data_IF_575910401155
#
_entry.id   IF_575910401155
#
_cell.length_a   1.000
_cell.length_b   1.000
_cell.length_c   1.000
_cell.angle_alpha   90.00
_cell.angle_beta   90.00
_cell.angle_gamma   90.00
#
_symmetry.space_group_name_H-M   'P 1'
#
loop_
_entity.id
_entity.type
_entity.pdbx_description
1 polymer ?
#
# COMPACT_ATOMS: atom_id res chain seq x y z
N UNK A 1 -5.28 -8.16 -8.66
CA UNK A 1 -5.65 -8.26 -7.68
C UNK A 1 -6.22 -7.61 -6.64
N UNK A 2 -6.17 -6.43 -7.06
CA UNK A 2 -6.65 -5.18 -6.34
C UNK A 2 -7.23 -4.08 -7.97
N UNK A 3 -7.21 -4.52 -9.34
CA UNK A 3 -7.69 -4.10 -9.63
C UNK A 3 -9.16 -3.27 -10.03
N UNK A 4 -10.48 -4.06 -9.09
CA UNK A 4 -12.02 -4.44 -9.32
C UNK A 4 -11.91 -4.30 -7.70
N UNK A 5 -13.44 -3.77 -7.28
CA UNK A 5 -13.88 -3.53 -5.86
C UNK A 5 -13.75 -2.25 -5.22
N UNK A 6 -14.44 -2.00 -4.24
CA UNK A 6 -14.78 -0.86 -3.63
C UNK A 6 -13.48 -0.09 -2.72
N UNK A 7 -12.41 -1.56 -2.13
CA UNK A 7 -11.09 -1.26 -1.48
C UNK A 7 -10.18 -1.07 -2.93
N UNK A 8 -10.05 -1.03 -4.01
CA UNK A 8 -9.27 -1.07 -4.79
C UNK A 8 -8.31 0.13 -4.78
N UNK A 9 -6.93 0.21 -5.45
CA UNK A 9 -6.42 1.32 -5.43
C UNK A 9 -6.86 2.34 -6.50
N UNK A 10 -7.67 1.67 -7.87
CA UNK A 10 -8.40 2.69 -8.52
C UNK A 10 -9.72 3.23 -7.83
N UNK A 11 -10.75 2.80 -7.07
CA UNK A 11 -11.56 3.25 -5.86
C UNK A 11 -11.38 4.13 -5.10
N UNK A 12 -10.23 4.13 -4.12
CA UNK A 12 -9.75 4.70 -3.40
C UNK A 12 -8.96 6.18 -3.79
N UNK A 13 -8.11 6.17 -5.13
CA UNK A 13 -7.36 7.07 -5.70
C UNK A 13 -8.89 8.10 -6.35
N UNK A 14 -9.50 7.57 -7.31
CA UNK A 14 -10.90 8.20 -7.71
C UNK A 14 -11.15 9.04 -6.49
N UNK A 15 -11.53 8.69 -5.28
CA UNK A 15 -12.39 8.98 -4.41
C UNK A 15 -11.67 9.87 -3.47
N UNK A 16 -9.98 9.87 -3.41
CA UNK A 16 -9.20 10.74 -3.07
C UNK A 16 -9.00 12.03 -3.48
N UNK A 17 -8.87 11.84 -5.24
CA UNK A 17 -9.26 12.90 -6.01
C UNK A 17 -10.09 13.67 -5.96
N UNK A 18 -11.45 13.06 -5.78
CA UNK A 18 -12.36 13.96 -5.84
C UNK A 18 -12.47 15.06 -4.40
N UNK A 19 -11.39 14.51 -3.33
CA UNK A 19 -11.41 15.39 -1.93
C UNK A 19 -10.91 16.90 -2.49
N UNK A 20 -9.54 16.41 -3.19
CA UNK A 20 -8.65 17.40 -3.87
C UNK A 20 -9.58 18.51 -4.98
N UNK A 21 -9.81 17.93 -5.30
CA UNK A 21 -11.12 18.58 -6.49
C UNK A 21 -11.60 19.50 -5.28
N UNK A 22 -12.21 19.00 -5.00
CA UNK A 22 -13.33 19.60 -3.98
C UNK A 22 -13.08 20.57 -2.97
N UNK A 23 -11.78 20.54 -1.98
CA UNK A 23 -10.72 21.60 -1.66
C UNK A 23 -10.26 22.35 -2.49
N UNK A 24 -10.26 22.58 -4.08
CA UNK A 24 -9.67 23.37 -4.91
C UNK A 24 -10.56 24.23 -5.29
N UNK A 25 -11.71 23.91 -5.95
CA UNK A 25 -13.20 24.58 -5.50
C UNK A 25 -13.56 25.21 -4.86
N UNK A 26 -13.42 24.72 -3.08
CA UNK A 26 -13.87 25.38 -2.33
C UNK A 26 -12.95 26.75 -1.87
N UNK A 27 -11.72 26.10 -2.20
CA UNK A 27 -10.51 27.50 -2.13
C UNK A 27 -11.05 28.77 -2.64
N UNK A 28 -11.50 28.42 -4.14
CA UNK A 28 -11.52 29.55 -5.33
C UNK A 28 -12.61 30.12 -4.66
N UNK A 29 -13.91 29.06 -4.47
CA UNK A 29 -14.87 29.95 -4.09
C UNK A 29 -15.26 31.01 -2.44
N UNK A 30 -13.82 30.76 -1.84
CA UNK A 30 -13.68 31.46 -0.62
C UNK A 30 -12.86 32.42 -1.53
N UNK A 31 -11.96 32.44 -2.53
CA UNK A 31 -10.92 33.92 -3.15
C UNK A 31 -12.43 34.57 -3.55
N UNK A 32 -12.98 33.97 -4.23
CA UNK A 32 -14.63 34.97 -4.69
C UNK A 32 -14.94 35.53 -4.05
N UNK A 33 -15.23 34.39 -2.81
CA UNK A 33 -16.24 35.49 -2.06
C UNK A 33 -15.14 36.91 -1.08
N UNK A 34 -14.35 36.69 -0.72
CA UNK A 34 -13.64 37.93 0.16
C UNK A 34 -13.32 38.93 -1.28
N UNK A 35 -12.71 38.78 -2.23
CA UNK A 35 -12.65 39.77 -3.81
C UNK A 35 -13.84 40.40 -3.80
N UNK A 36 -14.97 39.66 -3.77
CA UNK A 36 -16.47 40.66 -4.14
C UNK A 36 -16.86 41.28 -2.47
N UNK A 37 -16.70 40.63 -1.43
CA UNK A 37 -16.72 41.91 -0.12
C UNK A 37 -16.06 42.34 -0.30
N UNK A 38 -14.69 42.99 -0.73
CA UNK A 38 -13.37 43.94 -1.04
C UNK A 38 -13.74 44.37 -1.69
N UNK A 39 -14.43 44.30 -2.75
CA UNK A 39 -14.91 45.45 -3.83
C UNK A 39 -16.23 46.35 -3.25
N UNK A 40 -16.92 45.88 -2.83
CA UNK A 40 -18.40 45.93 -2.06
C UNK A 40 -18.05 47.37 -1.42
N UNK A 41 -16.79 46.55 -0.32
CA UNK A 41 -16.39 47.63 0.45
C UNK A 41 -15.84 48.70 0.05
N UNK A 42 -14.76 48.46 -0.80
CA UNK A 42 -14.54 49.86 -1.75
C UNK A 42 -15.46 50.88 -2.04
N UNK A 43 -16.42 50.39 -3.04
CA UNK A 43 -17.25 50.92 -3.26
C UNK A 43 -18.35 51.50 -2.16
N UNK A 44 -18.49 51.05 -1.08
CA UNK A 44 -19.08 51.96 0.18
C UNK A 44 -18.03 52.85 0.47
N UNK A 45 -16.94 52.88 0.46
CA UNK A 45 -15.81 54.10 0.78
C UNK A 45 -15.87 55.01 0.11
N UNK A 46 -15.71 54.95 -1.01
CA UNK A 46 -15.89 55.39 -2.39
C UNK A 46 -17.47 56.55 -2.63
N UNK A 47 -18.48 55.95 -2.10
CA UNK A 47 -19.54 56.48 -2.22
C UNK A 47 -20.07 57.56 -0.79
N UNK A 48 -19.23 57.36 0.38
CA UNK A 48 -19.35 58.08 1.61
C UNK A 48 -19.62 59.34 1.51
N UNK A 49 -19.63 60.09 0.29
CA UNK A 49 -19.65 61.65 0.20
C UNK A 49 -20.79 61.34 -0.43
N UNK A 50 -21.58 61.00 -0.94
CA UNK A 50 -23.36 61.24 -1.88
C UNK A 50 -24.13 59.74 -1.59
N UNK A 51 -25.30 60.10 -0.57
CA UNK A 51 -26.31 59.44 -0.49
C UNK A 51 -26.34 57.80 -0.50
N UNK A 52 -27.50 57.53 0.15
CA UNK A 52 -28.13 56.22 1.33
C UNK A 52 -27.95 55.14 0.36
N UNK A 53 -27.21 54.57 1.15
CA UNK A 53 -26.60 52.69 0.90
C UNK A 53 -27.55 51.73 0.19
N UNK A 54 -26.85 52.08 -0.96
CA UNK A 54 -27.33 51.14 -1.67
C UNK A 54 -26.64 49.16 -0.95
N UNK A 55 -27.56 49.05 -1.05
CA UNK A 55 -27.20 47.28 -0.19
C UNK A 55 -26.24 46.71 -1.29
N UNK A 56 -25.22 46.64 -1.24
CA UNK A 56 -24.13 45.83 -1.72
C UNK A 56 -24.65 44.30 -1.50
N UNK A 57 -25.18 43.87 -2.54
CA UNK A 57 -25.88 42.51 -2.74
C UNK A 57 -24.58 41.49 -2.95
N UNK A 58 -23.17 40.99 -2.20
CA UNK A 58 -22.59 39.80 -2.82
C UNK A 58 -23.66 38.81 -3.37
N UNK A 59 -23.44 38.44 -4.15
CA UNK A 59 -23.83 36.82 -4.79
C UNK A 59 -23.37 36.01 -3.71
N UNK A 60 -24.31 35.45 -3.10
CA UNK A 60 -23.88 34.53 -2.14
C UNK A 60 -22.89 33.38 -3.16
N UNK A 61 -21.91 33.01 -2.65
CA UNK A 61 -20.60 32.06 -2.94
C UNK A 61 -21.46 31.10 -3.05
N UNK A 62 -21.44 29.56 -3.65
CA UNK A 62 -21.99 29.09 -4.06
C UNK A 62 -20.47 27.76 -3.53
N UNK A 63 -20.82 27.58 -2.53
CA UNK A 63 -19.54 26.39 -2.10
C UNK A 63 -19.98 25.05 -2.59
N UNK A 64 -19.14 24.24 -2.93
CA UNK A 64 -19.30 22.66 -3.36
C UNK A 64 -19.77 21.67 -1.95
N UNK A 65 -20.96 20.95 -2.42
CA UNK A 65 -20.83 20.08 -1.19
C UNK A 65 -19.24 19.27 -1.46
N UNK A 66 -19.02 19.17 0.03
CA UNK A 66 -18.00 17.90 0.24
C UNK A 66 -18.63 16.28 -0.74
N UNK A 67 -17.65 15.54 -1.30
CA UNK A 67 -17.95 14.74 -1.85
C UNK A 67 -17.72 13.09 -0.22
N UNK A 68 -18.24 12.39 -0.24
CA UNK A 68 -18.29 11.42 0.83
C UNK A 68 -17.07 10.65 0.37
N UNK A 69 -16.27 10.25 1.56
CA UNK A 69 -15.21 9.62 1.51
C UNK A 69 -15.46 7.92 1.38
N UNK A 70 -15.03 7.24 0.14
CA UNK A 70 -15.26 6.11 0.09
C UNK A 70 -13.71 5.09 0.09
N UNK A 71 -13.05 5.14 1.22
CA UNK A 71 -11.67 4.80 1.33
C UNK A 71 -12.45 3.12 2.26
N UNK A 72 -12.53 2.44 1.24
CA UNK A 72 -13.24 0.92 1.61
C UNK A 72 -11.87 -0.38 1.54
N UNK A 73 -12.00 -0.78 3.07
CA UNK A 73 -11.40 -2.12 3.26
C UNK A 73 -11.11 -3.14 2.06
N UNK A 74 -9.82 -3.42 1.75
CA UNK A 74 -9.19 -4.42 0.85
C UNK A 74 -9.32 -5.96 1.79
N UNK A 75 -9.35 -6.98 1.27
CA UNK A 75 -9.08 -8.35 1.90
C UNK A 75 -8.35 -9.03 0.47
N UNK A 76 -6.94 -9.28 0.90
CA UNK A 76 -6.21 -10.47 0.05
C UNK A 76 -6.14 -11.49 0.49
N UNK A 77 -6.98 -12.60 -0.45
CA UNK A 77 -7.37 -13.91 -0.48
C UNK A 77 -5.89 -14.58 -1.10
N UNK A 78 -5.15 -15.20 0.00
CA UNK A 78 -4.25 -15.95 -0.81
C UNK A 78 -4.33 -17.07 -1.82
N UNK A 79 -3.71 -17.70 -2.64
CA UNK A 79 -3.96 -18.56 -3.45
C UNK A 79 -3.87 -19.97 -2.67
N UNK A 80 -5.03 -20.88 -2.72
CA UNK A 80 -4.84 -22.31 -2.34
C UNK A 80 -4.13 -22.78 -3.36
N UNK A 81 -3.33 -23.47 -2.41
CA UNK A 81 -2.33 -24.45 -3.21
C UNK A 81 -2.91 -25.87 -2.66
N UNK A 82 -3.69 -26.49 -3.62
CA UNK A 82 -4.10 -27.96 -3.12
C UNK A 82 -3.88 -29.07 -4.30
N UNK A 83 -3.67 -30.00 -3.66
CA UNK A 83 -3.18 -31.04 -3.98
C UNK A 83 -1.53 -31.65 -4.10
N UNK A 84 -1.59 -33.00 -4.94
CA UNK A 84 -0.73 -33.65 -4.95
C UNK A 84 -0.16 -33.83 -6.61
N UNK A 85 1.17 -32.67 -6.51
CA UNK A 85 1.65 -32.90 -8.13
C UNK A 85 2.78 -33.94 -8.05
N UNK A 86 3.26 -34.19 -9.45
CA UNK A 86 4.57 -34.87 -9.49
C UNK A 86 5.69 -33.16 -9.61
N UNK A 87 7.09 -33.82 -8.52
CA UNK A 87 8.26 -32.86 -8.55
C UNK A 87 8.75 -32.23 -9.82
N UNK A 88 8.42 -33.14 -10.78
CA UNK A 88 9.40 -32.74 -11.81
C UNK A 88 8.72 -31.39 -13.18
N UNK A 89 7.28 -31.47 -13.23
CA UNK A 89 6.34 -30.78 -13.91
C UNK A 89 6.27 -29.30 -12.82
N UNK A 90 6.14 -29.63 -11.47
CA UNK A 90 5.73 -28.53 -10.55
C UNK A 90 7.13 -27.04 -10.78
N UNK A 91 8.44 -28.27 -10.62
CA UNK A 91 9.73 -27.73 -10.69
C UNK A 91 9.78 -26.57 -11.74
N UNK A 92 9.10 -27.09 -13.17
CA UNK A 92 9.71 -26.79 -14.19
C UNK A 92 8.63 -25.31 -14.80
N UNK A 93 6.95 -25.62 -13.52
CA UNK A 93 6.19 -24.77 -13.87
C UNK A 93 7.13 -23.08 -13.06
N UNK A 94 7.39 -23.65 -12.08
CA UNK A 94 8.53 -22.49 -10.52
C UNK A 94 9.52 -21.70 -11.72
N UNK A 95 10.28 -22.51 -12.44
CA UNK A 95 11.65 -21.94 -13.56
C UNK A 95 11.16 -21.47 -14.75
N UNK A 96 9.51 -21.66 -15.17
CA UNK A 96 9.34 -21.02 -16.42
C UNK A 96 8.22 -19.69 -15.71
N UNK A 97 8.43 -19.33 -14.58
CA UNK A 97 7.56 -18.40 -14.15
C UNK A 97 8.38 -17.16 -14.59
N UNK A 98 7.56 -15.76 -15.11
CA UNK A 98 8.09 -14.99 -15.66
C UNK A 98 8.15 -14.05 -14.37
N UNK A 99 8.78 -13.68 -13.93
CA UNK A 99 9.21 -12.43 -13.07
C UNK A 99 8.64 -11.15 -13.36
N UNK A 100 8.83 -10.87 -14.55
CA UNK A 100 8.89 -9.50 -15.10
C UNK A 100 7.44 -8.71 -14.88
N UNK A 101 6.29 -9.37 -14.43
CA UNK A 101 5.37 -9.16 -14.49
C UNK A 101 5.09 -8.75 -12.25
N UNK A 102 5.87 -9.11 -11.89
CA UNK A 102 5.81 -8.82 -10.76
C UNK A 102 6.59 -7.89 -10.73
N UNK A 103 7.68 -7.61 -11.22
CA UNK A 103 8.73 -6.41 -10.93
C UNK A 103 7.80 -5.36 -11.53
N UNK A 104 7.26 -5.25 -12.32
CA UNK A 104 6.35 -4.17 -13.45
C UNK A 104 5.02 -4.21 -12.49
N UNK A 105 4.79 -4.77 -11.53
CA UNK A 105 3.51 -4.51 -10.65
C UNK A 105 3.92 -3.56 -9.40
N UNK A 106 5.28 -4.47 -8.35
CA UNK A 106 5.90 -3.54 -8.03
C UNK A 106 6.04 -2.10 -8.41
N UNK A 107 6.77 -1.76 -9.76
CA UNK A 107 7.02 -0.81 -9.64
C UNK A 107 6.26 0.08 -9.98
N UNK A 108 4.99 -0.17 -10.00
CA UNK A 108 3.13 0.69 -10.52
C UNK A 108 3.26 1.15 -9.11
N UNK A 109 3.01 0.16 -7.91
CA UNK A 109 3.09 0.60 -6.98
C UNK A 109 3.72 1.65 -6.13
N UNK A 110 5.08 1.50 -6.34
CA UNK A 110 6.31 2.30 -6.01
C UNK A 110 5.65 3.84 -6.75
N UNK A 111 5.30 4.15 -7.96
CA UNK A 111 5.25 5.03 -8.85
C UNK A 111 4.04 5.90 -8.26
N UNK A 112 2.97 4.81 -8.22
CA UNK A 112 1.50 5.91 -7.56
C UNK A 112 2.17 6.26 -6.09
N UNK A 113 2.86 5.70 -5.23
CA UNK A 113 3.71 6.40 -4.18
C UNK A 113 4.26 7.26 -4.25
N UNK A 114 4.94 7.73 -5.19
CA UNK A 114 5.56 8.94 -5.35
C UNK A 114 4.84 9.93 -5.55
N UNK A 115 3.64 9.46 -6.56
CA UNK A 115 3.46 10.95 -7.02
C UNK A 115 1.36 11.45 -6.27
N UNK A 116 1.27 10.62 -5.48
CA UNK A 116 0.52 10.82 -4.44
C UNK A 116 1.29 11.34 -3.34
N UNK A 117 2.51 10.99 -2.56
CA UNK A 117 3.37 11.90 -1.77
C UNK A 117 3.64 12.97 -2.19
N UNK A 118 3.83 13.47 -3.35
CA UNK A 118 4.46 14.41 -4.17
C UNK A 118 3.14 15.34 -3.82
N UNK A 119 1.89 15.19 -4.21
CA UNK A 119 0.62 16.00 -4.43
C UNK A 119 0.28 16.31 -2.81
N UNK A 120 0.53 15.36 -1.87
CA UNK A 120 0.65 15.60 -0.38
C UNK A 120 1.20 16.78 0.51
N UNK A 121 2.31 16.58 -0.05
CA UNK A 121 3.60 17.53 0.33
C UNK A 121 3.25 18.84 -0.28
N UNK A 122 2.74 18.86 -1.63
CA UNK A 122 2.21 19.86 -2.00
C UNK A 122 1.05 20.84 -1.32
N UNK A 123 0.08 19.58 -0.95
CA UNK A 123 -0.95 20.26 -0.01
C UNK A 123 -0.95 20.16 1.39
N UNK A 124 0.34 20.13 1.96
CA UNK A 124 1.12 20.37 3.48
C UNK A 124 1.66 21.95 3.38
N UNK A 125 1.90 21.82 2.54
CA UNK A 125 2.98 23.35 1.95
C UNK A 125 1.64 24.75 2.27
N UNK A 126 0.88 24.00 0.80
CA UNK A 126 -0.65 25.01 1.04
C UNK A 126 -0.93 25.37 2.01
N UNK A 127 -1.51 24.28 3.17
CA UNK A 127 -2.17 24.58 4.37
C UNK A 127 -0.83 25.41 5.50
N UNK A 128 -0.06 25.24 5.26
CA UNK A 128 0.99 26.02 5.96
C UNK A 128 1.09 27.66 5.72
N UNK A 129 0.98 27.75 4.24
CA UNK A 129 1.06 28.93 3.66
C UNK A 129 0.12 29.70 3.91
N UNK A 130 -1.22 29.35 4.09
CA UNK A 130 -2.67 29.96 4.26
C UNK A 130 -2.43 30.56 5.74
N UNK A 131 -1.75 29.20 6.72
CA UNK A 131 -1.90 30.15 8.09
C UNK A 131 -0.16 31.20 7.96
N UNK A 132 0.17 31.46 7.57
CA UNK A 132 1.07 31.87 7.84
C UNK A 132 0.99 33.23 7.18
N UNK A 133 -0.09 33.45 6.21
CA UNK A 133 -0.17 35.15 5.40
C UNK A 133 -1.58 35.38 5.94
N UNK A 134 -2.58 34.29 6.23
CA UNK A 134 -3.86 35.02 7.28
C UNK A 134 -4.00 34.59 8.41
N UNK A 135 -4.51 35.01 8.97
CA UNK A 135 -5.46 34.90 10.62
C UNK A 135 -6.77 34.81 10.62
N UNK A 136 -7.11 33.94 11.45
CA UNK A 136 -8.43 34.05 12.12
C UNK A 136 -9.36 32.23 11.83
N UNK A 137 -10.19 32.20 12.78
CA UNK A 137 -11.10 30.73 12.53
C UNK A 137 -10.87 30.05 10.97
N UNK A 138 -11.71 31.11 9.88
CA UNK A 138 -11.63 30.23 8.71
C UNK A 138 -10.32 29.71 8.03
N UNK A 139 -9.40 30.25 8.18
CA UNK A 139 -8.25 29.90 7.69
C UNK A 139 -7.39 28.67 7.88
N UNK A 140 -7.79 28.63 9.87
CA UNK A 140 -6.83 27.43 10.89
C UNK A 140 -7.73 26.62 10.20
N UNK A 141 -9.11 26.75 9.78
CA UNK A 141 -9.94 25.27 9.60
C UNK A 141 -10.01 24.81 8.05
N UNK A 142 -9.80 25.89 7.08
CA UNK A 142 -8.64 25.61 6.21
C UNK A 142 -7.91 24.69 5.88
N UNK A 143 -6.45 25.30 6.34
CA UNK A 143 -5.08 24.70 6.52
C UNK A 143 -5.46 23.30 7.29
N UNK A 144 -6.92 23.04 8.18
CA UNK A 144 -6.56 21.84 8.94
C UNK A 144 -7.08 20.29 8.29
N UNK A 145 -7.93 21.67 7.39
CA UNK A 145 -9.06 20.41 6.33
C UNK A 145 -7.59 19.70 5.12
N UNK A 146 -7.03 20.81 4.71
CA UNK A 146 -5.62 20.39 3.94
C UNK A 146 -4.92 19.63 4.38
N UNK A 147 -4.31 19.76 5.94
CA UNK A 147 -3.40 19.05 5.81
C UNK A 147 -4.04 17.57 6.70
N UNK A 148 -5.25 17.34 6.58
CA UNK A 148 -6.05 15.95 6.94
C UNK A 148 -6.35 15.53 5.48
N UNK A 149 -6.13 16.23 4.46
CA UNK A 149 -6.25 15.56 3.15
C UNK A 149 -4.92 15.03 2.76
N UNK A 150 -3.77 16.05 2.91
CA UNK A 150 -2.20 15.99 2.77
C UNK A 150 -1.65 14.40 3.23
N UNK A 151 -2.34 14.23 5.00
CA UNK A 151 -1.96 13.26 5.59
C UNK A 151 -2.57 11.47 4.86
N UNK A 152 -3.74 11.95 4.90
CA UNK A 152 -4.50 10.55 3.88
C UNK A 152 -3.67 10.31 2.74
N UNK A 153 -3.18 11.31 1.89
CA UNK A 153 -2.21 11.05 0.65
C UNK A 153 -1.02 10.67 1.37
N UNK A 154 -0.42 11.14 2.57
CA UNK A 154 1.11 10.18 2.99
C UNK A 154 0.62 8.84 3.58
N UNK A 155 -0.42 8.99 3.85
CA UNK A 155 -0.58 7.03 4.09
C UNK A 155 -0.75 6.02 2.92
N UNK A 156 -1.59 6.88 2.15
CA UNK A 156 -1.66 6.12 1.02
C UNK A 156 -0.52 5.82 0.14
N UNK A 157 0.46 6.49 0.31
CA UNK A 157 2.30 6.69 -0.30
C UNK A 157 2.57 5.18 0.73
N UNK A 158 2.61 5.41 1.62
CA UNK A 158 3.55 4.29 2.63
C UNK A 158 2.82 3.16 2.58
N UNK A 159 1.37 3.02 2.32
CA UNK A 159 0.77 2.07 1.90
C UNK A 159 1.08 1.21 0.90
N UNK A 160 0.90 2.02 -0.27
CA UNK A 160 1.42 1.52 -1.65
C UNK A 160 3.00 1.36 -1.85
N UNK A 161 3.59 1.87 -1.14
CA UNK A 161 5.15 1.01 -0.55
C UNK A 161 5.14 -0.42 -0.21
N UNK A 162 4.19 -1.16 0.94
CA UNK A 162 3.62 -1.96 1.63
C UNK A 162 3.64 -2.67 0.62
N UNK A 163 2.67 -2.08 -0.15
CA UNK A 163 2.29 -3.09 -1.44
C UNK A 163 3.21 -3.49 -2.47
N UNK A 164 3.69 -2.89 -2.84
CA UNK A 164 5.51 -3.03 -4.11
C UNK A 164 5.85 -4.16 -3.33
N UNK A 165 6.71 -4.03 -1.51
CA UNK A 165 7.83 -4.97 -1.03
C UNK A 165 6.73 -6.03 -1.07
N UNK A 166 5.88 -5.90 -0.86
CA UNK A 166 5.02 -7.51 -0.95
C UNK A 166 4.67 -8.20 -2.18
N UNK A 167 4.29 -7.89 -3.38
CA UNK A 167 4.39 -7.40 -4.46
C UNK A 167 6.04 -8.36 -4.82
N UNK A 168 7.00 -7.72 -4.59
CA UNK A 168 7.74 -8.00 -4.69
C UNK A 168 8.90 -9.56 -4.20
N UNK A 169 8.38 -9.89 -2.58
CA UNK A 169 8.14 -10.97 -1.83
C UNK A 169 7.60 -12.29 -3.18
N UNK A 170 7.15 -11.95 -4.22
CA UNK A 170 6.82 -13.10 -4.44
C UNK A 170 8.22 -13.51 -5.64
N UNK A 171 8.58 -13.06 -5.83
CA UNK A 171 10.26 -13.17 -6.80
C UNK A 171 10.82 -13.68 -5.41
N UNK A 172 11.46 -13.49 -4.21
CA UNK A 172 11.78 -14.19 -3.40
C UNK A 172 11.25 -15.58 -3.05
N UNK A 173 9.77 -15.64 -3.20
CA UNK A 173 9.05 -17.25 -2.85
C UNK A 173 9.28 -17.98 -3.69
N UNK A 174 8.85 -17.25 -4.96
CA UNK A 174 9.77 -18.31 -6.58
C UNK A 174 10.94 -18.65 -6.19
N UNK A 175 12.26 -18.12 -6.30
CA UNK A 175 13.55 -18.48 -6.18
C UNK A 175 13.51 -19.66 -5.12
N UNK A 176 12.69 -19.08 -3.90
CA UNK A 176 13.30 -20.47 -2.78
C UNK A 176 12.63 -21.50 -3.26
N UNK A 177 11.36 -21.51 -3.67
CA UNK A 177 10.29 -22.56 -4.31
C UNK A 177 11.22 -23.59 -5.42
N UNK A 178 11.72 -23.21 -6.62
CA UNK A 178 12.78 -23.98 -7.24
C UNK A 178 13.84 -24.01 -6.61
N UNK A 179 14.75 -23.66 -5.40
CA UNK A 179 15.76 -23.97 -4.51
C UNK A 179 15.18 -25.23 -3.75
N UNK A 180 14.14 -25.49 -2.82
CA UNK A 180 13.46 -26.45 -2.23
C UNK A 180 13.19 -27.40 -3.26
N UNK A 181 12.84 -26.93 -4.37
CA UNK A 181 12.11 -28.33 -5.22
C UNK A 181 13.41 -29.20 -5.96
N UNK A 182 14.42 -28.44 -6.36
CA UNK A 182 16.34 -28.48 -6.62
C UNK A 182 16.54 -30.09 -5.13
N UNK A 183 16.59 -29.01 -4.11
CA UNK A 183 17.10 -29.74 -3.22
C UNK A 183 16.34 -31.36 -3.18
N UNK A 184 14.93 -31.26 -3.26
CA UNK A 184 13.94 -32.76 -2.80
C UNK A 184 14.38 -33.66 -4.54
N UNK A 185 14.67 -32.79 -5.43
CA UNK A 185 14.95 -34.18 -6.90
C UNK A 185 16.38 -34.22 -6.51
N UNK A 186 17.51 -34.08 -5.82
CA UNK A 186 18.62 -34.10 -5.49
C UNK A 186 18.69 -35.24 -4.59
N UNK A 187 18.12 -35.02 -3.50
CA UNK A 187 17.86 -35.92 -2.25
C UNK A 187 16.97 -37.39 -2.83
N UNK A 188 16.07 -37.30 -3.83
CA UNK A 188 15.09 -38.61 -4.16
C UNK A 188 16.33 -38.93 -5.42
N UNK A 189 17.02 -38.25 -6.38
CA UNK A 189 17.80 -39.03 -7.31
C UNK A 189 18.82 -40.24 -7.01
N UNK A 190 19.34 -39.84 -5.18
CA UNK A 190 20.21 -40.96 -4.57
C UNK A 190 19.46 -42.08 -4.24
N UNK A 191 18.59 -42.31 -4.19
CA UNK A 191 17.81 -43.50 -3.69
C UNK A 191 17.72 -44.09 -5.03
N UNK A 192 18.22 -45.70 -5.04
CA UNK A 192 18.31 -46.32 -5.59
C UNK A 192 17.04 -47.19 -6.17
N UNK A 193 16.32 -47.77 -5.44
CA UNK A 193 15.46 -48.24 -5.46
C UNK A 193 14.27 -47.66 -6.01
N UNK A 194 13.39 -48.05 -7.06
CA UNK A 194 12.25 -47.14 -7.27
C UNK A 194 11.36 -46.84 -6.99
N UNK A 195 10.50 -48.14 -6.02
CA UNK A 195 9.47 -48.07 -4.87
C UNK A 195 9.71 -46.77 -3.85
N UNK A 196 10.37 -47.29 -3.36
CA UNK A 196 11.05 -46.09 -2.58
C UNK A 196 11.28 -44.69 -3.03
N UNK A 197 11.78 -44.60 -3.63
CA UNK A 197 11.68 -43.29 -4.58
C UNK A 197 10.67 -42.50 -4.66
N UNK A 198 9.82 -43.39 -5.45
CA UNK A 198 8.22 -42.44 -5.71
C UNK A 198 7.70 -42.30 -4.18
N UNK A 199 8.25 -43.30 -3.32
CA UNK A 199 7.40 -43.25 -1.67
C UNK A 199 7.54 -41.91 -1.43
N UNK A 200 9.14 -41.36 -1.39
CA UNK A 200 9.77 -40.55 -1.14
C UNK A 200 9.78 -39.12 -1.24
N UNK A 201 9.80 -38.86 -2.83
CA UNK A 201 8.80 -37.93 -3.62
C UNK A 201 7.42 -37.45 -3.26
N UNK A 202 6.59 -38.42 -2.85
CA UNK A 202 5.34 -37.67 -2.74
C UNK A 202 4.88 -37.46 -1.21
N UNK A 203 6.19 -37.81 -0.68
CA UNK A 203 6.47 -37.54 0.78
C UNK A 203 7.02 -36.40 0.82
N UNK A 204 7.82 -36.15 0.22
CA UNK A 204 8.21 -34.70 -0.10
C UNK A 204 7.07 -33.31 -0.47
N UNK A 205 6.90 -33.99 -1.68
CA UNK A 205 6.25 -32.98 -2.49
C UNK A 205 4.42 -32.54 -1.58
N UNK A 206 4.06 -33.90 -0.58
CA UNK A 206 2.82 -33.64 0.13
C UNK A 206 3.30 -32.52 1.61
N UNK A 207 4.60 -32.53 2.19
CA UNK A 207 5.06 -31.84 2.84
C UNK A 207 5.02 -30.08 2.28
N UNK A 208 6.17 -30.43 1.01
CA UNK A 208 6.16 -29.40 0.47
C UNK A 208 4.97 -28.45 0.11
N UNK A 209 3.79 -28.87 -0.81
CA UNK A 209 2.67 -28.73 -1.57
C UNK A 209 1.52 -27.84 -0.33
N UNK A 210 1.29 -29.19 1.00
CA UNK A 210 0.44 -28.40 2.12
C UNK A 210 0.94 -27.64 3.12
N UNK A 211 2.30 -27.14 3.35
CA UNK A 211 3.07 -26.88 4.50
C UNK A 211 3.89 -25.96 4.36
N UNK A 212 4.91 -26.39 3.15
CA UNK A 212 6.26 -25.33 3.05
C UNK A 212 5.43 -23.87 2.55
N UNK A 213 5.17 -24.65 0.80
CA UNK A 213 4.50 -23.52 0.02
C UNK A 213 3.51 -22.46 0.80
N UNK A 214 2.25 -22.62 1.23
CA UNK A 214 1.58 -21.94 2.25
C UNK A 214 2.51 -21.07 3.21
N UNK A 215 3.00 -21.45 3.72
CA UNK A 215 3.64 -20.97 5.00
C UNK A 215 4.51 -19.60 4.06
N UNK A 216 5.38 -19.80 2.75
CA UNK A 216 6.10 -18.96 1.99
C UNK A 216 4.77 -18.05 1.85
N UNK A 217 3.65 -18.35 1.04
CA UNK A 217 3.04 -17.47 0.07
C UNK A 217 2.42 -16.70 1.59
N UNK A 218 2.24 -16.65 2.91
CA UNK A 218 1.68 -15.87 3.71
C UNK A 218 2.63 -15.30 4.16
N UNK A 219 3.53 -15.77 3.84
CA UNK A 219 4.96 -13.96 4.32
C UNK A 219 4.72 -13.04 2.95
N UNK A 220 4.26 -13.19 2.11
CA UNK A 220 3.81 -12.29 0.77
C UNK A 220 2.57 -11.46 0.89
N UNK A 221 1.88 -11.64 1.81
CA UNK A 221 0.51 -11.20 1.87
C UNK A 221 0.91 -9.54 2.46
N UNK A 222 0.58 -8.85 2.13
CA UNK A 222 0.55 -7.27 2.63
C UNK A 222 0.14 -6.69 4.04
N UNK A 223 0.92 -6.44 5.34
CA UNK A 223 0.23 -6.43 6.92
C UNK A 223 -0.85 -5.20 6.65
N UNK A 224 -1.47 -5.01 5.10
CA UNK A 224 -2.51 -4.00 5.33
C UNK A 224 -3.90 -4.38 4.90
N UNK A 225 -4.82 -3.28 5.42
CA UNK A 225 -6.41 -3.98 4.92
C UNK A 225 -6.80 -2.50 4.21
N UNK A 226 -6.06 -1.52 4.51
CA UNK A 226 -6.33 0.15 4.11
C UNK A 226 -5.73 0.87 3.07
N UNK A 227 -5.81 1.53 2.28
CA UNK A 227 -4.63 2.21 1.78
C UNK A 227 -4.75 3.24 1.78
N UNK A 228 -5.63 4.10 2.92
CA UNK A 228 -5.73 5.69 3.65
C UNK A 228 -5.56 5.87 4.85
N UNK A 229 -5.56 4.27 5.69
CA UNK A 229 -5.54 4.37 7.15
C UNK A 229 -4.02 4.34 7.42
N UNK A 230 -3.17 5.24 8.45
CA UNK A 230 -2.14 4.59 8.89
C UNK A 230 -1.87 3.64 8.47
N UNK A 231 -0.20 3.16 8.37
CA UNK A 231 0.48 1.97 8.52
C UNK A 231 0.31 1.54 10.00
N UNK A 232 0.23 0.41 9.57
CA UNK A 232 0.33 -0.89 10.84
C UNK A 232 2.02 -0.13 11.49
N UNK A 233 2.14 -0.10 13.22
CA UNK A 233 3.70 0.15 13.29
C UNK A 233 4.18 -0.61 13.32
N UNK A 234 5.51 -0.75 12.42
CA UNK A 234 6.29 -1.94 12.36
C UNK A 234 6.42 -2.66 13.64
N UNK A 235 6.03 -3.77 13.51
CA UNK A 235 6.53 -5.24 14.58
C UNK A 235 7.51 -4.59 15.50
N UNK A 236 7.43 -4.35 16.99
CA UNK A 236 8.54 -4.09 17.74
C UNK A 236 9.41 -4.69 17.62
N UNK A 237 10.78 -4.26 17.27
CA UNK A 237 11.76 -5.20 17.17
C UNK A 237 12.18 -5.32 18.53
N UNK A 238 11.94 -6.73 19.11
CA UNK A 238 12.52 -7.17 20.31
C UNK A 238 13.76 -7.04 20.54
N UNK A 239 14.36 -5.88 21.26
CA UNK A 239 15.87 -6.00 21.76
C UNK A 239 16.12 -7.22 22.76
N UNK A 240 16.11 -8.08 21.77
CA UNK A 240 17.18 -8.92 23.18
C UNK A 240 17.97 -8.53 22.89
N UNK A 241 18.11 -7.96 24.47
CA UNK A 241 19.02 -7.78 25.09
C UNK A 241 20.43 -8.50 25.07
N UNK A 242 21.42 -8.13 24.40
CA UNK A 242 22.97 -8.82 23.88
C UNK A 242 23.62 -9.75 25.28
N UNK A 243 22.91 -10.85 25.30
CA UNK A 243 24.25 -11.96 25.43
C UNK A 243 24.92 -12.77 24.34
N UNK A 244 26.12 -11.95 24.27
CA UNK A 244 26.74 -12.36 23.25
C UNK A 244 27.03 -13.72 22.46
N UNK A 245 26.70 -13.99 21.20
CA UNK A 245 27.24 -14.72 20.33
C UNK A 245 26.43 -14.23 18.73
N UNK A 246 28.23 -13.82 18.38
CA UNK A 246 28.44 -13.28 16.90
C UNK A 246 27.67 -14.64 16.11
N UNK A 247 26.49 -14.71 15.55
CA UNK A 247 25.75 -15.16 14.46
C UNK A 247 25.66 -14.39 13.71
N UNK A 248 26.11 -14.70 12.42
CA UNK A 248 25.82 -13.93 11.36
C UNK A 248 23.82 -14.25 10.49
N UNK A 249 23.81 -13.13 10.35
CA UNK A 249 21.80 -13.46 10.35
C UNK A 249 22.10 -14.13 8.53
N UNK A 250 22.29 -14.82 8.43
CA UNK A 250 21.12 -15.43 7.24
C UNK A 250 20.06 -15.74 7.30
N UNK A 251 19.58 -14.54 6.72
CA UNK A 251 18.04 -14.90 6.49
C UNK A 251 17.59 -16.08 5.42
N UNK A 252 17.49 -17.41 6.12
CA UNK A 252 16.99 -18.30 5.40
C UNK A 252 16.17 -19.25 6.02
N UNK A 253 14.90 -19.18 5.62
CA UNK A 253 13.73 -20.08 6.33
C UNK A 253 14.53 -21.06 7.01
N UNK A 254 14.22 -21.66 7.74
CA UNK A 254 14.62 -23.08 8.63
C UNK A 254 14.24 -24.46 7.91
N UNK A 255 14.67 -24.74 6.58
CA UNK A 255 14.42 -26.18 6.76
C UNK A 255 15.36 -27.03 7.46
N UNK A 256 14.84 -27.75 8.68
CA UNK A 256 15.51 -27.94 9.20
C UNK A 256 15.97 -29.35 8.91
N UNK A 257 17.62 -29.60 8.64
CA UNK A 257 18.29 -30.40 7.82
C UNK A 257 18.03 -31.56 9.01
N UNK A 258 17.64 -31.53 10.55
CA UNK A 258 17.90 -32.64 11.42
C UNK A 258 16.95 -33.83 11.09
N UNK A 259 16.11 -34.22 10.50
CA UNK A 259 15.01 -35.09 10.12
C UNK A 259 15.41 -36.32 9.05
N UNK A 260 16.42 -35.76 8.09
CA UNK A 260 16.84 -36.60 7.25
C UNK A 260 17.61 -37.94 7.55
N UNK A 261 18.28 -37.74 8.96
CA UNK A 261 19.34 -39.14 9.55
C UNK A 261 18.21 -40.27 10.14
N UNK A 262 16.70 -39.54 10.69
CA UNK A 262 16.02 -40.57 11.41
C UNK A 262 15.43 -41.84 10.50
N UNK A 263 15.29 -41.52 9.11
CA UNK A 263 14.69 -42.54 8.39
C UNK A 263 15.58 -43.25 7.69
N UNK A 264 17.07 -43.76 8.13
CA UNK A 264 18.02 -44.44 7.54
C UNK A 264 18.06 -45.60 7.76
N UNK A 265 17.31 -45.72 9.74
CA UNK A 265 18.22 -46.90 10.51
C UNK A 265 17.18 -47.95 10.99
#
# INVERSE_FOLDING_TARGET
VLLSGAGSAKAVLDSYQQQVDWLHSSLRANVSAISGQDDCMAHAMERNNASPVQQCTVDPATFPMRPEEHYDNFMFTPPLVNGIAPLKPVLAAFEATNTAMVDNAAAQWNNAADAIDKIAGELDGLAKEIVDVNTGVPFDAASARIAETAQTGHNFAANARTMAASVSKLNEIKDWAVAALQRIDTTISTVPDTLARSTLEAEFMAKFMNMDLPAAIQQGVPPITNLMQAPPPPPAQETTANVGMTQTATAGLPLDGANVAGFLS
#
